data_IF_699389814931
#
_entry.id   IF_699389814931
#
_cell.length_a   1.000
_cell.length_b   1.000
_cell.length_c   1.000
_cell.angle_alpha   90.00
_cell.angle_beta   90.00
_cell.angle_gamma   90.00
#
_symmetry.space_group_name_H-M   'P 1'
#
loop_
_entity.id
_entity.type
_entity.pdbx_description
1 polymer ?
#
# COMPACT_ATOMS: atom_id res chain seq x y z
N UNK A 1 14.50 14.78 -0.19
CA UNK A 1 13.51 14.15 0.41
C UNK A 1 13.27 12.96 0.00
N UNK A 2 13.08 13.02 -1.24
CA UNK A 2 13.04 12.12 -2.61
C UNK A 2 13.67 10.90 -2.49
N UNK A 3 14.72 11.19 -2.22
CA UNK A 3 15.78 9.79 -2.39
C UNK A 3 15.70 8.74 -1.53
N UNK A 4 15.69 8.88 -0.43
CA UNK A 4 15.14 8.71 1.31
C UNK A 4 13.88 7.60 1.22
N UNK A 5 13.10 8.50 0.22
CA UNK A 5 11.92 8.11 0.49
C UNK A 5 11.91 6.96 -0.69
N UNK A 6 12.23 7.11 -1.89
CA UNK A 6 12.55 5.83 -3.07
C UNK A 6 13.76 4.66 -2.90
N UNK A 7 14.49 4.84 -1.66
CA UNK A 7 15.59 3.98 -1.18
C UNK A 7 14.67 2.27 -1.78
N UNK A 8 13.76 2.25 -0.89
CA UNK A 8 13.43 0.56 -1.19
C UNK A 8 12.86 0.05 -2.15
N UNK A 9 12.73 0.71 -3.44
CA UNK A 9 12.27 0.69 -4.33
C UNK A 9 13.40 -0.11 -5.52
N UNK A 10 14.37 0.15 -4.96
CA UNK A 10 15.49 -0.29 -5.54
C UNK A 10 16.33 -1.72 -5.40
N UNK A 11 15.14 -2.11 -3.82
CA UNK A 11 15.41 -3.51 -3.45
C UNK A 11 14.56 -4.31 -3.76
N UNK A 12 15.26 -5.66 -4.32
CA UNK A 12 14.55 -6.29 -4.77
C UNK A 12 13.44 -6.95 -3.75
N UNK A 13 12.31 -7.79 -3.93
CA UNK A 13 11.59 -7.94 -2.66
C UNK A 13 11.98 -9.60 -2.14
N UNK A 14 12.75 -10.52 -2.66
CA UNK A 14 13.99 -11.04 -2.14
C UNK A 14 14.72 -10.91 -0.90
N UNK A 15 15.41 -9.76 -1.87
CA UNK A 15 16.77 -8.83 -0.94
C UNK A 15 15.82 -8.58 0.19
N UNK A 16 14.71 -7.76 0.40
CA UNK A 16 13.91 -7.45 1.24
C UNK A 16 13.87 -8.71 1.83
N UNK A 17 12.97 -9.37 2.03
CA UNK A 17 12.62 -10.60 2.65
C UNK A 17 14.55 -11.51 3.40
N UNK A 18 15.48 -11.53 2.80
CA UNK A 18 16.56 -11.62 3.45
C UNK A 18 16.82 -10.75 4.64
N UNK A 19 16.71 -10.03 4.23
CA UNK A 19 16.90 -8.00 4.93
C UNK A 19 16.60 -8.73 6.36
N UNK A 20 15.02 -8.81 6.16
CA UNK A 20 14.09 -8.54 7.22
C UNK A 20 14.96 -10.10 7.86
N UNK A 21 14.78 -11.62 7.14
CA UNK A 21 15.41 -12.32 8.15
C UNK A 21 16.42 -11.93 9.54
N UNK A 22 17.63 -11.60 8.74
CA UNK A 22 19.01 -11.19 9.10
C UNK A 22 18.60 -10.04 10.31
N UNK A 23 17.96 -9.05 9.69
CA UNK A 23 17.70 -8.42 11.26
C UNK A 23 17.08 -9.08 12.51
N UNK A 24 16.17 -9.98 11.83
CA UNK A 24 15.15 -10.57 13.16
C UNK A 24 16.10 -11.83 14.29
N UNK A 25 17.28 -11.93 13.09
CA UNK A 25 18.45 -13.46 13.50
C UNK A 25 18.95 -12.35 14.93
N UNK A 26 19.63 -10.97 14.73
CA UNK A 26 19.71 -10.39 15.63
C UNK A 26 19.35 -9.64 17.08
N UNK A 27 18.11 -9.10 16.26
CA UNK A 27 17.26 -8.40 17.51
C UNK A 27 15.87 -9.28 18.14
N UNK A 28 15.93 -9.38 18.61
CA UNK A 28 15.04 -10.17 19.33
C UNK A 28 13.17 -10.45 19.81
N UNK A 29 12.95 -9.74 18.47
CA UNK A 29 11.72 -9.31 18.48
C UNK A 29 10.92 -10.70 18.37
N UNK A 30 9.90 -11.23 18.82
CA UNK A 30 8.79 -12.20 18.35
C UNK A 30 7.68 -12.07 17.08
N UNK A 31 7.91 -11.75 15.96
CA UNK A 31 7.53 -11.47 14.96
C UNK A 31 7.45 -12.31 13.79
N UNK A 32 9.06 -12.90 13.86
CA UNK A 32 9.08 -13.63 12.59
C UNK A 32 7.80 -14.92 12.59
N UNK A 33 7.51 -15.25 11.48
CA UNK A 33 6.72 -16.31 11.04
C UNK A 33 5.10 -15.98 11.51
N UNK A 34 5.11 -14.27 11.45
CA UNK A 34 3.84 -13.68 11.82
C UNK A 34 3.30 -13.34 10.64
N UNK A 35 1.42 -12.55 10.70
CA UNK A 35 1.59 -11.78 9.73
C UNK A 35 2.55 -10.48 9.80
N UNK A 36 2.80 -9.58 11.63
CA UNK A 36 3.79 -8.64 11.61
C UNK A 36 4.65 -8.28 10.58
N UNK A 37 5.15 -9.46 10.58
CA UNK A 37 6.95 -9.27 9.52
C UNK A 37 6.53 -9.17 7.92
N UNK A 38 5.60 -9.72 7.28
CA UNK A 38 4.66 -9.52 6.02
C UNK A 38 4.48 -8.10 5.87
N UNK A 39 3.37 -7.78 6.96
CA UNK A 39 2.77 -6.13 6.94
C UNK A 39 4.17 -5.05 7.28
N UNK A 40 5.08 -5.26 7.74
CA UNK A 40 6.37 -4.54 7.64
C UNK A 40 6.71 -4.35 6.41
N UNK A 41 7.16 -5.79 5.79
CA UNK A 41 7.77 -5.78 4.52
C UNK A 41 7.14 -5.30 3.38
N UNK A 42 5.67 -5.08 3.52
CA UNK A 42 4.79 -4.35 2.79
C UNK A 42 4.80 -3.19 2.89
N UNK A 43 4.74 -2.35 4.07
CA UNK A 43 4.68 -1.43 4.53
C UNK A 43 6.49 -0.69 3.70
N UNK A 44 7.39 -1.40 4.32
CA UNK A 44 8.48 -0.56 3.64
C UNK A 44 8.52 -0.62 2.23
N UNK A 45 8.36 -1.62 1.64
CA UNK A 45 8.51 -1.88 -0.28
C UNK A 45 7.25 -0.84 -0.69
N UNK A 46 6.03 -0.73 -0.22
CA UNK A 46 5.10 -0.05 -0.90
C UNK A 46 4.81 1.46 -0.63
N UNK A 47 5.18 1.60 0.64
CA UNK A 47 5.33 3.18 1.08
C UNK A 47 5.87 4.22 0.17
N UNK A 48 6.91 4.19 -0.89
CA UNK A 48 7.31 4.91 -1.83
C UNK A 48 6.25 5.17 -2.66
N UNK A 49 5.41 4.29 -3.05
CA UNK A 49 4.33 4.66 -4.41
C UNK A 49 3.54 5.02 -3.49
N UNK A 50 2.51 4.97 -2.03
CA UNK A 50 1.72 5.76 -1.75
C UNK A 50 1.97 7.46 -1.35
N UNK A 51 3.64 7.23 -0.97
CA UNK A 51 3.70 9.09 -0.75
C UNK A 51 3.71 9.32 -2.32
N UNK A 52 4.16 8.85 -3.38
CA UNK A 52 4.42 8.90 -5.05
C UNK A 52 2.97 9.95 -5.50
N UNK A 53 1.80 8.65 -5.23
CA UNK A 53 0.61 9.24 -5.86
C UNK A 53 0.25 10.39 -4.59
N UNK A 54 0.51 10.90 -3.77
CA UNK A 54 0.04 11.68 -2.81
C UNK A 54 0.55 12.95 -3.08
N UNK A 55 2.05 13.36 -3.33
CA UNK A 55 2.58 13.74 -3.91
C UNK A 55 1.51 14.86 -5.18
N UNK A 56 1.47 14.26 -5.95
CA UNK A 56 0.89 15.01 -7.03
C UNK A 56 -0.16 15.49 -6.69
N UNK A 57 -1.30 14.93 -5.82
CA UNK A 57 -2.30 16.05 -4.63
C UNK A 57 -2.01 16.96 -3.69
N UNK A 58 -0.73 16.64 -2.93
CA UNK A 58 -0.17 17.74 -1.90
C UNK A 58 0.17 18.78 -3.13
N UNK A 59 0.70 18.86 -4.19
CA UNK A 59 1.19 19.95 -5.18
C UNK A 59 -0.15 21.14 -5.81
N UNK A 60 -1.49 20.42 -5.50
CA UNK A 60 -2.35 21.23 -6.57
C UNK A 60 -3.26 22.01 -5.14
N UNK A 61 -2.92 21.95 -3.62
CA UNK A 61 -3.15 22.53 -2.71
C UNK A 61 -2.32 23.68 -3.11
N UNK A 62 -3.01 24.87 -2.46
CA UNK A 62 -2.56 26.25 -2.18
C UNK A 62 -2.37 26.41 -1.02
N UNK A 63 -1.21 26.81 -0.42
CA UNK A 63 -0.66 27.47 0.87
C UNK A 63 -1.71 28.81 1.06
N UNK A 64 -2.36 29.39 0.27
CA UNK A 64 -3.64 30.46 0.38
C UNK A 64 -4.51 29.92 1.04
N UNK A 65 -5.04 28.51 1.01
CA UNK A 65 -6.15 27.85 1.44
C UNK A 65 -5.94 27.85 3.03
N UNK A 66 -4.58 27.40 3.42
CA UNK A 66 -4.58 27.25 4.80
C UNK A 66 -4.01 28.23 5.86
N UNK A 67 -3.37 29.39 5.05
CA UNK A 67 -2.72 30.93 5.82
C UNK A 67 -4.45 31.27 5.92
N UNK A 68 -5.73 31.11 5.06
CA UNK A 68 -7.07 31.69 4.85
C UNK A 68 -7.71 31.08 6.21
N UNK A 69 -7.32 30.06 6.52
CA UNK A 69 -7.95 29.41 7.87
C UNK A 69 -7.10 29.54 8.98
N UNK A 70 -5.77 29.70 9.24
CA UNK A 70 -5.19 30.43 10.21
C UNK A 70 -5.73 32.03 10.58
N UNK A 71 -5.40 32.96 9.78
CA UNK A 71 -6.05 34.03 9.64
C UNK A 71 -8.05 34.28 10.33
N UNK A 72 -8.42 33.30 10.18
CA UNK A 72 -9.41 32.89 10.44
C UNK A 72 -10.01 32.00 11.94
N UNK A 73 -8.97 32.44 12.44
CA UNK A 73 -8.63 32.08 14.33
C UNK A 73 -8.71 30.09 14.29
N UNK A 74 -8.59 29.33 12.70
CA UNK A 74 -8.05 27.68 12.71
C UNK A 74 -6.39 27.90 13.66
N UNK A 75 -6.86 26.54 14.49
CA UNK A 75 -5.76 26.03 15.03
C UNK A 75 -5.04 24.83 13.57
N UNK A 76 -3.40 24.68 13.66
CA UNK A 76 -3.16 23.77 13.16
C UNK A 76 -4.07 22.47 13.03
N UNK A 77 -4.33 21.75 13.61
CA UNK A 77 -5.28 20.78 13.71
C UNK A 77 -6.29 20.90 12.63
N UNK A 78 -7.51 21.95 12.93
CA UNK A 78 -8.19 22.04 12.44
C UNK A 78 -8.29 22.41 10.95
N UNK A 79 -7.49 23.14 10.63
CA UNK A 79 -6.61 23.26 9.01
C UNK A 79 -6.65 22.52 8.49
N UNK A 80 -5.78 21.19 8.99
CA UNK A 80 -5.76 20.01 8.34
C UNK A 80 -6.45 19.08 8.17
N UNK A 81 -7.88 19.10 9.19
CA UNK A 81 -8.61 18.33 8.70
C UNK A 81 -9.67 18.82 8.60
N UNK A 82 -9.98 20.46 8.17
CA UNK A 82 -11.14 21.19 7.57
C UNK A 82 -10.98 21.23 5.78
N UNK A 83 -9.64 21.44 5.87
CA UNK A 83 -8.95 22.21 4.55
C UNK A 83 -7.88 21.02 3.99
N UNK A 84 -7.22 20.34 4.69
CA UNK A 84 -5.74 19.91 3.86
C UNK A 84 -6.42 18.70 3.87
N UNK A 85 -6.85 18.28 4.67
CA UNK A 85 -7.29 16.28 4.47
C UNK A 85 -8.59 16.11 3.38
N UNK A 86 -9.48 16.80 3.67
CA UNK A 86 -10.22 16.86 2.33
C UNK A 86 -9.96 17.12 1.02
N UNK A 87 -9.10 17.92 0.70
CA UNK A 87 -8.42 18.14 -0.42
C UNK A 87 -7.53 17.04 -1.06
N UNK A 88 -6.86 16.58 -0.08
CA UNK A 88 -5.97 15.23 -0.35
C UNK A 88 -6.77 14.25 -0.67
N UNK A 89 -7.95 13.93 0.04
CA UNK A 89 -8.79 12.71 -0.17
C UNK A 89 -9.07 12.13 -1.31
N UNK A 90 -8.57 12.73 -2.59
CA UNK A 90 -9.28 11.67 -3.73
C UNK A 90 -7.40 11.38 -4.23
N UNK A 91 -6.49 12.42 -3.80
CA UNK A 91 -4.74 11.69 -4.00
C UNK A 91 -5.10 10.31 -2.88
N UNK A 92 -4.99 10.50 -1.65
CA UNK A 92 -4.79 9.36 -0.48
C UNK A 92 -5.86 7.75 -1.12
N UNK A 93 -7.14 8.48 -1.56
CA UNK A 93 -7.47 6.89 -2.20
C UNK A 93 -7.43 6.61 -3.82
N UNK A 94 -6.60 6.99 -4.12
CA UNK A 94 -6.05 6.71 -5.38
C UNK A 94 -4.99 6.00 -5.04
N UNK A 95 -4.05 6.79 -4.32
CA UNK A 95 -2.64 6.00 -3.45
C UNK A 95 -3.05 4.18 -3.09
N UNK A 96 -4.05 5.14 -2.33
CA UNK A 96 -4.37 3.53 -1.20
C UNK A 96 -4.66 2.06 -2.34
N UNK A 97 -5.80 2.80 -3.39
CA UNK A 97 -6.17 1.50 -4.12
C UNK A 97 -4.95 1.08 -4.69
N UNK A 98 -3.68 1.84 -5.39
CA UNK A 98 -2.54 1.44 -6.04
C UNK A 98 -2.01 0.48 -5.23
N UNK A 99 -1.68 0.67 -3.98
CA UNK A 99 -0.82 0.40 -2.86
C UNK A 99 -1.65 -0.89 -2.82
N UNK A 100 -3.36 -1.06 -2.20
CA UNK A 100 -4.07 -2.47 -1.96
C UNK A 100 -3.61 -3.57 -3.57
N UNK A 101 -3.65 -3.16 -4.69
CA UNK A 101 -3.37 -3.82 -5.70
C UNK A 101 -2.34 -4.63 -6.48
N UNK A 102 -0.88 -3.71 -6.08
CA UNK A 102 0.41 -4.42 -6.04
C UNK A 102 0.57 -5.06 -4.61
N UNK A 103 0.29 -5.28 -3.61
CA UNK A 103 0.23 -5.69 -2.54
C UNK A 103 -0.25 -7.04 -2.03
N UNK A 104 -1.64 -7.47 -2.88
CA UNK A 104 -2.11 -8.41 -2.77
C UNK A 104 -1.61 -9.40 -3.97
N UNK A 105 -0.77 -8.92 -4.72
CA UNK A 105 0.46 -9.73 -5.78
C UNK A 105 1.58 -10.10 -5.27
N UNK A 106 1.92 -9.66 -4.15
CA UNK A 106 3.60 -9.96 -3.84
C UNK A 106 3.53 -11.15 -3.44
N UNK A 107 4.79 -11.71 -4.49
CA UNK A 107 5.27 -12.66 -3.91
C UNK A 107 6.75 -12.63 -3.26
N UNK A 108 7.38 -11.76 -3.84
CA UNK A 108 8.80 -12.36 -3.78
C UNK A 108 9.33 -12.09 -2.38
N UNK A 109 8.94 -11.16 -1.56
CA UNK A 109 9.31 -10.84 -0.29
C UNK A 109 8.64 -11.98 0.95
N UNK A 110 7.44 -12.47 0.40
CA UNK A 110 6.32 -13.20 1.08
C UNK A 110 6.75 -14.58 0.92
N UNK A 111 7.11 -14.87 0.15
CA UNK A 111 7.70 -16.28 0.36
C UNK A 111 8.69 -16.99 0.88
N UNK A 112 9.89 -16.14 1.34
CA UNK A 112 10.78 -16.37 2.17
C UNK A 112 10.32 -15.86 3.62
N UNK A 113 9.24 -15.15 4.05
CA UNK A 113 8.78 -14.53 5.57
C UNK A 113 7.55 -15.18 6.13
N UNK A 114 6.84 -16.14 5.37
CA UNK A 114 5.49 -16.29 5.73
C UNK A 114 5.81 -17.86 6.34
N UNK A 115 4.60 -18.44 7.16
CA UNK A 115 4.83 -19.60 8.29
C UNK A 115 3.37 -19.62 7.84
N UNK A 116 2.93 -20.93 8.50
CA UNK A 116 1.90 -21.70 8.39
C UNK A 116 0.77 -20.95 9.27
N UNK A 117 1.34 -20.13 10.01
CA UNK A 117 0.26 -18.91 10.51
C UNK A 117 -0.03 -17.91 9.93
N UNK A 118 0.82 -17.14 9.08
CA UNK A 118 1.07 -16.16 7.75
C UNK A 118 0.79 -16.49 6.40
N UNK A 119 -0.08 -17.65 6.46
CA UNK A 119 0.01 -18.08 4.58
C UNK A 119 -0.89 -16.19 4.23
N UNK A 120 -0.29 -16.01 2.86
CA UNK A 120 -1.22 -14.77 2.11
C UNK A 120 -1.54 -15.82 1.08
N UNK A 121 -2.50 -14.60 0.50
CA UNK A 121 -3.29 -15.28 -0.92
C UNK A 121 -2.43 -16.02 -1.92
N UNK A 122 -1.22 -14.68 -2.50
CA UNK A 122 0.18 -15.39 -3.24
C UNK A 122 0.78 -16.38 -3.10
N UNK A 123 0.85 -16.45 -1.93
CA UNK A 123 1.70 -17.63 -1.50
C UNK A 123 1.03 -19.26 -1.95
N UNK A 124 -0.47 -19.56 -1.43
CA UNK A 124 -1.16 -20.04 -1.47
C UNK A 124 -1.26 -21.05 -2.87
N UNK A 125 -1.74 -19.65 -3.81
CA UNK A 125 -1.57 -19.99 -5.28
C UNK A 125 -0.24 -20.27 -5.69
N UNK A 126 0.80 -19.60 -5.22
CA UNK A 126 2.20 -20.67 -5.96
C UNK A 126 2.39 -22.35 -5.10
N UNK A 127 1.99 -22.62 -3.97
CA UNK A 127 1.74 -23.52 -3.28
C UNK A 127 1.31 -24.87 -4.19
N UNK A 128 0.17 -23.79 -4.51
CA UNK A 128 -0.87 -24.73 -5.47
C UNK A 128 -0.56 -25.05 -7.10
N UNK A 129 0.19 -23.97 -7.31
CA UNK A 129 0.56 -24.13 -8.64
C UNK A 129 2.09 -24.94 -8.65
N UNK A 130 3.16 -25.16 -7.71
CA UNK A 130 4.24 -26.12 -7.52
C UNK A 130 3.22 -27.47 -7.46
N UNK A 131 2.51 -27.83 -6.95
CA UNK A 131 1.53 -29.02 -6.32
C UNK A 131 0.51 -29.17 -7.86
N UNK A 132 0.73 -28.89 -9.13
CA UNK A 132 0.20 -28.81 -10.23
C UNK A 132 -1.20 -28.68 -10.29
N UNK A 133 -1.89 -28.23 -9.49
CA UNK A 133 -3.38 -27.88 -9.17
C UNK A 133 -3.65 -27.11 -10.01
N UNK A 134 -3.37 -26.43 -11.35
CA UNK A 134 -4.20 -25.87 -12.01
C UNK A 134 -5.20 -25.43 -11.99
N UNK A 135 -6.31 -26.63 -12.20
CA UNK A 135 -7.53 -26.02 -11.73
C UNK A 135 -7.93 -24.81 -10.32
N UNK A 136 -7.57 -25.53 -9.70
CA UNK A 136 -7.91 -24.48 -8.42
C UNK A 136 -7.19 -23.02 -7.98
N UNK A 137 -5.85 -23.24 -8.45
CA UNK A 137 -5.25 -22.32 -9.55
C UNK A 137 -5.42 -20.85 -10.23
N UNK A 138 -6.21 -21.33 -11.13
CA UNK A 138 -6.80 -20.41 -12.29
C UNK A 138 -8.46 -20.41 -11.03
N UNK A 139 -8.92 -21.07 -10.63
CA UNK A 139 -10.06 -20.62 -10.15
C UNK A 139 -9.65 -19.17 -9.39
N UNK A 140 -8.78 -19.55 -8.13
CA UNK A 140 -8.18 -18.38 -7.43
C UNK A 140 -7.98 -17.02 -7.84
N UNK A 141 -6.92 -17.39 -8.75
CA UNK A 141 -6.33 -16.13 -9.63
C UNK A 141 -7.66 -15.39 -10.05
N UNK A 142 -8.47 -15.92 -10.93
CA UNK A 142 -9.62 -14.81 -11.37
C UNK A 142 -10.35 -14.45 -10.45
N UNK A 143 -10.89 -15.22 -9.00
CA UNK A 143 -11.12 -14.96 -8.13
C UNK A 143 -10.97 -13.38 -7.61
N UNK A 144 -9.36 -13.91 -7.07
CA UNK A 144 -8.36 -12.17 -6.74
C UNK A 144 -8.92 -11.42 -7.52
N UNK A 145 -8.61 -11.38 -9.54
CA UNK A 145 -9.12 -10.52 -10.27
C UNK A 145 -9.68 -9.76 -10.01
N UNK A 146 -11.21 -10.84 -9.78
CA UNK A 146 -12.52 -10.04 -9.68
C UNK A 146 -12.95 -9.00 -8.27
N UNK A 147 -12.10 -9.42 -7.23
CA UNK A 147 -11.75 -8.74 -5.85
C UNK A 147 -10.84 -7.57 -6.29
N UNK A 148 -9.86 -7.66 -6.76
CA UNK A 148 -9.14 -6.15 -7.00
C UNK A 148 -9.96 -5.57 -7.78
N UNK A 149 -10.47 -6.10 -8.96
CA UNK A 149 -11.30 -5.26 -10.21
C UNK A 149 -12.83 -4.39 -9.54
N UNK A 150 -13.50 -4.93 -7.78
CA UNK A 150 -14.47 -4.50 -7.17
C UNK A 150 -13.34 -3.50 -5.90
N UNK A 151 -12.42 -3.83 -6.37
CA UNK A 151 -11.76 -2.96 -4.89
C UNK A 151 -11.48 -1.56 -5.75
N UNK A 152 -11.55 -1.64 -6.92
CA UNK A 152 -10.95 -0.57 -8.13
C UNK A 152 -12.13 0.30 -8.37
N UNK A 153 -13.28 -0.45 -8.51
CA UNK A 153 -14.30 0.02 -8.70
C UNK A 153 -15.26 0.67 -7.90
N UNK A 154 -14.40 0.20 -7.00
CA UNK A 154 -15.19 1.23 -5.54
C UNK A 154 -14.73 2.13 -5.45
N UNK A 155 -13.32 1.94 -5.31
CA UNK A 155 -12.82 3.31 -4.73
C UNK A 155 -12.64 4.41 -6.32
N UNK A 156 -12.82 4.00 -7.23
CA UNK A 156 -13.10 5.12 -8.60
C UNK A 156 -14.58 5.46 -8.23
N UNK A 157 -15.55 5.13 -8.10
CA UNK A 157 -16.73 5.81 -7.69
C UNK A 157 -16.96 6.43 -6.35
N UNK A 158 -16.44 6.28 -5.39
CA UNK A 158 -15.86 6.64 -4.08
C UNK A 158 -15.23 8.13 -4.95
N UNK A 159 -13.64 8.32 -5.33
CA UNK A 159 -13.47 9.17 -5.73
C UNK A 159 -14.15 10.31 -6.89
N UNK A 160 -14.70 9.48 -8.07
CA UNK A 160 -15.93 10.05 -8.75
C UNK A 160 -16.98 11.10 -7.56
N UNK A 161 -17.49 10.61 -6.68
CA UNK A 161 -18.33 11.04 -5.79
C UNK A 161 -17.28 12.41 -4.97
N UNK A 162 -16.26 12.10 -4.21
CA UNK A 162 -15.44 13.70 -4.36
C UNK A 162 -14.64 14.06 -5.10
N UNK A 163 -14.82 14.47 -5.92
CA UNK A 163 -15.00 15.26 -6.97
C UNK A 163 -13.47 15.43 -8.06
N UNK A 164 -13.92 14.00 -9.13
CA UNK A 164 -13.05 14.05 -9.69
C UNK A 164 -13.73 14.06 -11.06
N UNK A 165 -14.29 15.14 -11.03
CA UNK A 165 -14.89 15.90 -12.73
C UNK A 165 -13.51 16.18 -13.27
N UNK A 166 -13.16 14.99 -13.94
CA UNK A 166 -11.85 14.98 -14.62
C UNK A 166 -12.10 16.82 -15.66
N UNK A 167 -11.04 17.55 -15.69
CA UNK A 167 -11.21 18.84 -16.69
C UNK A 167 -10.88 17.82 -18.21
#
# INVERSE_FOLDING_TARGET
>A
MDIVTFLPITIPGIVLGVSLIWVYLILPIPIYGTIWILLLAYITRYMPYGIRTNSASMIQIHDELEEAAVISGGSWLQTFRRVTLPLLKPGLIAGFTYVVVVSFRELSSSILLYSSKSIVLSILIFDLWDGGQFPIVSALSVLMIAILIVIVALASRLSAFFGVRSV
#
